data_IF_727578340041
#
_entry.id   IF_727578340041
#
_cell.length_a   1.000
_cell.length_b   1.000
_cell.length_c   1.000
_cell.angle_alpha   90.00
_cell.angle_beta   90.00
_cell.angle_gamma   90.00
#
_symmetry.space_group_name_H-M   'P 1'
#
loop_
_entity.id
_entity.type
_entity.pdbx_description
1 polymer ?
#
# COMPACT_ATOMS: atom_id res chain seq x y z
N UNK A 1 -55.18 62.58 -3.09
CA UNK A 1 -54.20 61.16 -3.97
C UNK A 1 -53.13 60.82 -3.01
N UNK A 2 -53.47 59.65 -2.33
CA UNK A 2 -52.72 58.80 -1.73
C UNK A 2 -51.10 58.38 -2.29
N UNK A 3 -50.06 58.34 -1.81
CA UNK A 3 -49.71 57.24 -2.66
C UNK A 3 -49.21 55.92 -1.84
N UNK A 4 -49.38 55.02 -2.40
CA UNK A 4 -49.57 53.88 -1.69
C UNK A 4 -47.68 53.13 -1.93
N UNK A 5 -47.24 52.91 -0.83
CA UNK A 5 -46.32 52.04 -1.00
C UNK A 5 -45.88 50.98 -0.72
N UNK A 6 -45.70 49.96 -1.98
CA UNK A 6 -45.44 48.47 -1.84
C UNK A 6 -44.40 48.20 -0.84
N UNK A 7 -44.47 47.62 0.00
CA UNK A 7 -43.01 46.92 0.93
C UNK A 7 -43.00 45.64 0.11
N UNK A 8 -41.41 45.36 -0.30
CA UNK A 8 -41.21 43.80 -0.81
C UNK A 8 -41.47 42.86 0.20
N UNK A 9 -42.21 41.93 0.30
CA UNK A 9 -42.75 40.77 1.19
C UNK A 9 -41.16 39.88 1.01
N UNK A 10 -40.43 39.99 1.77
CA UNK A 10 -39.12 39.16 1.95
C UNK A 10 -39.55 37.70 2.24
N UNK A 11 -39.23 36.39 1.59
CA UNK A 11 -39.75 35.52 2.07
C UNK A 11 -38.98 34.92 3.30
N UNK A 12 -39.81 34.75 4.87
CA UNK A 12 -39.04 34.65 6.00
C UNK A 12 -38.49 32.89 5.80
N UNK A 13 -38.84 32.30 5.07
CA UNK A 13 -37.87 30.77 4.40
C UNK A 13 -36.51 31.20 4.56
N UNK A 14 -36.15 32.01 3.20
CA UNK A 14 -34.56 32.19 2.98
C UNK A 14 -34.31 33.02 4.17
N UNK A 15 -34.67 34.41 5.16
CA UNK A 15 -34.13 34.55 5.30
C UNK A 15 -33.95 33.90 6.97
N UNK A 16 -34.42 32.85 7.42
CA UNK A 16 -34.38 31.83 8.23
C UNK A 16 -33.26 30.89 8.14
N UNK A 17 -33.26 30.70 6.80
CA UNK A 17 -32.01 29.35 6.39
C UNK A 17 -30.76 30.34 6.35
N UNK A 18 -30.69 31.63 6.21
CA UNK A 18 -29.95 32.36 6.54
C UNK A 18 -29.11 32.13 7.77
N UNK A 19 -30.14 32.99 8.64
CA UNK A 19 -29.79 32.73 10.04
C UNK A 19 -29.43 31.67 10.72
N UNK A 20 -29.66 30.75 10.56
CA UNK A 20 -29.63 29.54 11.10
C UNK A 20 -28.31 28.51 10.66
N UNK A 21 -27.50 29.79 9.88
CA UNK A 21 -26.23 28.99 8.95
C UNK A 21 -26.39 28.18 8.11
N UNK A 22 -27.25 28.45 6.90
CA UNK A 22 -27.42 27.50 5.78
C UNK A 22 -28.19 26.12 5.74
N UNK A 23 -29.22 26.10 6.92
CA UNK A 23 -29.85 25.03 7.47
C UNK A 23 -30.31 24.35 6.09
N UNK A 24 -30.90 23.38 6.26
CA UNK A 24 -31.84 22.90 4.83
C UNK A 24 -33.52 23.24 5.07
N UNK A 25 -34.25 23.55 4.47
CA UNK A 25 -35.45 24.24 3.91
C UNK A 25 -36.44 23.18 5.00
N UNK A 26 -35.92 21.59 4.66
CA UNK A 26 -36.75 20.20 5.49
C UNK A 26 -36.45 21.02 6.16
N UNK A 27 -35.24 20.75 7.28
CA UNK A 27 -34.98 20.80 8.48
C UNK A 27 -35.75 22.10 9.00
N UNK A 28 -35.69 23.14 8.57
CA UNK A 28 -36.75 24.40 9.14
C UNK A 28 -37.78 23.84 9.39
N UNK A 29 -38.57 23.55 8.59
CA UNK A 29 -40.09 23.09 8.41
C UNK A 29 -40.33 22.30 9.44
N UNK A 30 -39.26 21.05 9.45
CA UNK A 30 -39.31 20.19 10.86
C UNK A 30 -39.57 21.19 11.67
N UNK A 31 -38.32 21.62 12.30
CA UNK A 31 -38.07 23.12 13.37
C UNK A 31 -39.92 23.55 13.85
N UNK A 32 -40.13 24.25 12.64
CA UNK A 32 -41.63 24.73 12.74
C UNK A 32 -42.48 24.01 13.17
N UNK A 33 -42.80 22.16 12.65
CA UNK A 33 -43.91 22.20 12.25
C UNK A 33 -43.92 21.05 13.65
N UNK A 34 -42.84 20.78 14.56
CA UNK A 34 -42.64 20.13 15.62
C UNK A 34 -42.23 20.87 17.11
N UNK A 35 -42.64 22.05 16.61
CA UNK A 35 -42.53 22.91 17.85
C UNK A 35 -41.21 23.31 18.59
N UNK A 36 -40.09 22.66 17.86
CA UNK A 36 -39.07 22.96 18.38
C UNK A 36 -37.63 23.81 18.79
N UNK A 37 -38.35 25.31 18.35
CA UNK A 37 -37.76 26.59 18.67
C UNK A 37 -39.41 27.18 18.42
N UNK A 38 -39.44 28.28 19.64
CA UNK A 38 -40.37 29.49 19.86
C UNK A 38 -40.00 30.64 18.23
N UNK A 39 -41.11 30.80 18.16
CA UNK A 39 -41.14 32.36 17.36
C UNK A 39 -40.39 32.20 16.27
N UNK A 40 -40.40 30.72 15.60
CA UNK A 40 -40.02 30.86 14.45
C UNK A 40 -41.41 30.84 13.52
N UNK A 41 -41.18 31.70 12.20
CA UNK A 41 -42.20 31.49 11.61
C UNK A 41 -42.55 30.42 10.72
N UNK A 42 -43.76 30.39 10.03
CA UNK A 42 -44.31 29.28 8.97
C UNK A 42 -43.47 29.01 7.74
N UNK A 43 -42.69 28.54 8.14
CA UNK A 43 -41.59 28.40 7.19
C UNK A 43 -42.50 27.24 5.86
N UNK A 44 -41.95 27.74 4.39
CA UNK A 44 -42.63 27.03 3.03
C UNK A 44 -41.23 26.48 2.72
N UNK A 45 -41.67 25.03 1.83
CA UNK A 45 -40.74 24.23 1.20
C UNK A 45 -40.51 25.12 0.14
N UNK A 46 -39.39 25.88 -0.18
CA UNK A 46 -38.85 26.63 -1.01
C UNK A 46 -38.31 25.99 -2.06
N UNK A 47 -38.85 25.87 -3.33
CA UNK A 47 -37.68 25.15 -4.49
C UNK A 47 -37.09 26.06 -4.98
N UNK A 48 -35.32 26.17 -4.28
CA UNK A 48 -34.41 27.34 -4.78
C UNK A 48 -33.27 27.12 -4.51
N UNK A 49 -32.13 27.12 -5.57
CA UNK A 49 -30.79 26.30 -4.64
C UNK A 49 -30.46 27.72 -4.12
N UNK A 50 -29.36 27.73 -3.34
CA UNK A 50 -29.17 28.72 -2.63
C UNK A 50 -27.69 28.78 -3.21
N UNK A 51 -27.03 29.82 -3.82
CA UNK A 51 -26.07 29.81 -4.26
C UNK A 51 -24.64 29.73 -3.34
N UNK A 52 -24.81 30.00 -2.07
CA UNK A 52 -23.52 29.13 -0.68
C UNK A 52 -23.40 28.59 -0.52
N UNK A 53 -25.09 27.51 -0.39
CA UNK A 53 -24.84 26.48 -0.13
C UNK A 53 -24.25 25.30 -1.81
N UNK A 54 -24.53 26.08 -2.28
CA UNK A 54 -24.24 24.99 -3.71
C UNK A 54 -22.65 25.43 -4.09
N UNK A 55 -22.11 26.79 -3.41
CA UNK A 55 -20.35 27.12 -3.69
C UNK A 55 -19.66 25.69 -2.49
N UNK A 56 -20.83 26.13 -1.31
CA UNK A 56 -20.26 25.13 -0.19
C UNK A 56 -20.21 23.56 -0.21
N UNK A 57 -21.13 23.30 -1.03
CA UNK A 57 -21.56 22.20 -1.13
C UNK A 57 -20.56 21.15 -2.65
N UNK A 58 -19.98 21.91 -3.56
CA UNK A 58 -19.73 21.23 -4.65
C UNK A 58 -18.28 20.32 -4.38
N UNK A 59 -18.97 18.83 -4.75
CA UNK A 59 -17.99 18.23 -4.58
C UNK A 59 -16.82 18.02 -6.13
N UNK A 60 -15.67 18.10 -5.86
CA UNK A 60 -14.36 17.76 -6.95
C UNK A 60 -15.13 17.07 -7.88
N UNK A 61 -15.02 17.18 -8.93
CA UNK A 61 -15.46 16.15 -10.13
C UNK A 61 -14.57 15.38 -10.09
N UNK A 62 -14.94 14.19 -10.58
CA UNK A 62 -13.64 13.24 -10.75
C UNK A 62 -12.92 12.94 -11.60
N UNK A 63 -12.01 12.62 -12.06
CA UNK A 63 -11.42 12.92 -13.13
C UNK A 63 -11.82 11.98 -14.24
N UNK A 64 -11.80 12.53 -16.05
CA UNK A 64 -12.34 11.81 -16.61
C UNK A 64 -12.33 10.18 -17.01
N UNK A 65 -12.50 9.03 -16.36
CA UNK A 65 -12.54 8.37 -16.74
C UNK A 65 -12.28 7.38 -18.08
N UNK A 66 -11.04 8.26 -18.78
CA UNK A 66 -10.35 7.70 -20.52
C UNK A 66 -9.56 6.37 -19.88
N UNK A 67 -10.06 4.98 -20.53
CA UNK A 67 -8.74 4.41 -20.21
C UNK A 67 -7.51 4.46 -20.65
N UNK A 68 -6.60 4.65 -19.08
CA UNK A 68 -5.41 4.88 -19.61
C UNK A 68 -4.49 4.11 -20.76
N UNK A 69 -4.11 4.11 -21.76
CA UNK A 69 -3.00 3.50 -22.74
C UNK A 69 -2.16 2.62 -21.84
N UNK A 70 -2.44 1.05 -22.57
CA UNK A 70 -2.61 -0.16 -21.53
C UNK A 70 -1.64 -0.78 -22.98
N UNK A 71 -0.34 -1.66 -22.26
CA UNK A 71 0.36 -2.13 -22.83
C UNK A 71 -0.06 -3.44 -23.32
N UNK A 72 -0.15 -4.08 -24.68
CA UNK A 72 -0.34 -5.41 -25.32
C UNK A 72 0.50 -6.59 -25.00
N UNK A 73 2.19 -5.98 -25.05
CA UNK A 73 2.73 -7.15 -24.54
C UNK A 73 4.02 -6.66 -23.79
N UNK A 74 5.01 -7.53 -22.97
CA UNK A 74 5.74 -7.76 -22.18
C UNK A 74 6.71 -6.43 -22.67
N UNK A 75 7.28 -5.88 -21.30
CA UNK A 75 7.93 -4.61 -21.41
C UNK A 75 7.45 -3.56 -22.25
N UNK A 76 6.66 -3.41 -22.96
CA UNK A 76 6.26 -2.71 -23.88
C UNK A 76 5.98 -0.65 -23.13
N UNK A 77 5.78 -1.25 -22.03
CA UNK A 77 5.82 0.03 -20.77
C UNK A 77 5.38 -0.84 -19.49
N UNK A 78 6.60 0.17 -18.58
CA UNK A 78 7.52 -0.18 -17.72
C UNK A 78 6.73 1.27 -16.56
N UNK A 79 6.26 1.20 -15.52
CA UNK A 79 5.61 2.43 -14.82
C UNK A 79 7.00 2.35 -13.73
N UNK A 80 7.37 3.28 -13.14
CA UNK A 80 8.70 3.34 -12.33
C UNK A 80 8.03 4.68 -11.26
N UNK A 81 8.50 4.33 -10.01
CA UNK A 81 8.73 5.53 -9.18
C UNK A 81 9.87 5.54 -7.65
N UNK A 82 10.28 6.51 -7.64
CA UNK A 82 11.05 6.64 -6.12
C UNK A 82 10.41 6.97 -4.91
N UNK A 83 10.71 6.16 -4.01
CA UNK A 83 9.83 6.80 -3.10
C UNK A 83 11.55 6.00 -1.72
N UNK A 84 11.49 7.60 -0.78
CA UNK A 84 12.46 8.01 0.80
C UNK A 84 12.51 9.24 0.25
N UNK A 85 13.27 9.95 0.95
CA UNK A 85 14.28 9.32 2.33
C UNK A 85 13.46 8.61 3.34
N UNK A 86 13.58 7.30 3.51
CA UNK A 86 13.14 6.60 4.73
C UNK A 86 13.73 7.33 5.92
N UNK A 87 12.67 7.33 7.10
CA UNK A 87 13.54 7.68 8.12
C UNK A 87 14.03 6.56 9.53
N UNK A 88 14.60 5.95 9.25
CA UNK A 88 15.38 4.26 9.36
C UNK A 88 16.03 4.19 8.34
N UNK A 89 17.32 4.02 8.53
CA UNK A 89 18.34 3.60 7.40
C UNK A 89 18.66 2.44 7.56
N UNK A 90 19.27 1.84 6.61
CA UNK A 90 19.41 0.70 6.30
C UNK A 90 20.37 0.17 7.00
N UNK A 91 21.23 -1.45 7.20
CA UNK A 91 22.04 -2.31 7.96
C UNK A 91 23.46 -2.14 6.91
N UNK A 92 23.01 -2.17 5.75
CA UNK A 92 23.84 -1.49 4.34
C UNK A 92 23.54 0.12 3.91
N UNK A 93 22.82 0.66 4.73
CA UNK A 93 23.05 2.44 5.24
C UNK A 93 21.97 3.16 4.68
N UNK A 94 21.54 3.06 3.44
CA UNK A 94 20.81 2.93 2.66
C UNK A 94 19.15 3.97 2.76
N UNK A 95 18.60 4.87 2.09
CA UNK A 95 17.38 5.40 2.19
C UNK A 95 16.57 6.06 1.40
N UNK A 96 16.86 5.35 0.29
CA UNK A 96 15.83 5.58 -1.12
C UNK A 96 15.20 4.15 -1.61
N UNK A 97 13.92 4.18 -2.27
CA UNK A 97 14.21 3.23 -3.72
C UNK A 97 13.70 2.88 -4.85
N UNK A 98 13.22 2.36 -5.81
CA UNK A 98 12.90 2.74 -6.95
C UNK A 98 12.33 1.56 -7.37
N UNK A 99 10.87 1.58 -7.79
CA UNK A 99 9.96 0.54 -8.25
C UNK A 99 10.02 0.36 -9.43
N UNK A 100 10.32 -0.73 -10.33
CA UNK A 100 9.60 -0.77 -11.50
C UNK A 100 8.22 -1.89 -11.70
N UNK A 101 7.24 -1.41 -12.61
CA UNK A 101 6.28 -2.62 -12.90
C UNK A 101 5.78 -2.28 -14.14
N UNK A 102 5.57 -3.63 -14.99
CA UNK A 102 5.76 -3.75 -16.38
C UNK A 102 4.45 -3.68 -16.08
N UNK A 103 3.78 -3.04 -16.63
CA UNK A 103 2.30 -2.66 -17.34
C UNK A 103 1.62 -4.06 -17.51
N UNK A 104 2.12 -4.95 -18.80
CA UNK A 104 1.55 -5.66 -19.04
C UNK A 104 1.29 -6.81 -18.32
N UNK A 105 2.46 -7.74 -17.78
CA UNK A 105 2.50 -8.77 -16.76
C UNK A 105 2.17 -8.63 -15.73
N UNK A 106 2.36 -7.37 -14.80
CA UNK A 106 2.24 -6.67 -13.61
C UNK A 106 3.56 -7.01 -12.87
N UNK A 107 4.76 -8.27 -13.62
CA UNK A 107 5.99 -8.45 -13.47
C UNK A 107 6.41 -7.00 -12.71
N UNK A 108 7.25 -7.49 -11.44
CA UNK A 108 7.63 -6.05 -10.47
C UNK A 108 9.24 -6.22 -10.25
N UNK A 109 9.89 -5.12 -10.04
CA UNK A 109 11.50 -5.13 -9.59
C UNK A 109 11.64 -4.00 -8.62
N UNK A 110 12.18 -4.12 -7.93
CA UNK A 110 12.36 -3.37 -6.89
C UNK A 110 14.09 -3.15 -6.38
N UNK A 111 15.12 -1.81 -6.62
CA UNK A 111 16.10 -1.60 -6.62
C UNK A 111 15.98 -0.14 -5.76
N UNK A 112 17.43 -0.32 -4.80
CA UNK A 112 17.69 -0.02 -3.44
C UNK A 112 18.89 1.46 -3.13
N UNK A 113 18.54 2.34 -2.33
CA UNK A 113 19.47 3.78 -3.10
C UNK A 113 19.56 4.31 -1.81
N UNK A 114 21.18 4.47 -1.61
CA UNK A 114 21.68 5.12 -0.46
C UNK A 114 21.35 6.92 -0.07
N UNK A 115 21.27 7.55 -1.73
CA UNK A 115 21.28 8.60 -2.20
C UNK A 115 19.88 8.22 -3.34
N UNK A 116 19.06 9.65 -3.64
CA UNK A 116 18.41 9.60 -4.54
C UNK A 116 19.03 9.74 -5.92
N UNK A 117 20.58 10.30 -5.77
CA UNK A 117 21.25 9.95 -7.26
C UNK A 117 21.64 8.64 -7.36
N UNK A 118 21.63 7.72 -6.19
CA UNK A 118 21.69 6.24 -6.39
C UNK A 118 20.75 5.89 -7.02
N UNK A 119 19.83 6.91 -7.50
CA UNK A 119 19.09 5.38 -8.49
C UNK A 119 19.84 4.98 -9.94
N UNK A 120 21.23 4.66 -9.78
CA UNK A 120 21.77 3.73 -10.36
C UNK A 120 22.82 3.14 -8.98
N UNK A 121 22.67 2.43 -7.95
CA UNK A 121 23.01 2.26 -7.27
C UNK A 121 22.25 1.38 -6.37
N UNK A 122 23.31 0.52 -5.66
CA UNK A 122 22.46 -0.85 -4.76
C UNK A 122 22.77 -1.35 -3.43
N UNK A 123 22.46 -2.06 -2.03
CA UNK A 123 20.73 -2.19 -1.58
C UNK A 123 20.71 -2.22 -0.56
N UNK A 124 19.70 -2.37 0.20
CA UNK A 124 19.56 -2.62 1.88
C UNK A 124 19.63 -4.02 2.03
N UNK A 125 19.75 -3.88 3.43
CA UNK A 125 18.82 -5.01 3.99
C UNK A 125 19.57 -4.47 5.96
N UNK A 126 19.73 -5.74 6.59
CA UNK A 126 18.78 -6.75 7.45
C UNK A 126 17.80 -5.80 8.64
N UNK A 127 18.18 -4.43 8.70
CA UNK A 127 17.60 -4.17 10.13
C UNK A 127 16.14 -3.73 10.18
N UNK A 128 15.40 -2.79 9.44
CA UNK A 128 15.69 -3.25 7.70
C UNK A 128 15.37 -4.00 6.90
N UNK A 129 14.86 -4.72 7.13
CA UNK A 129 14.34 -6.07 6.70
C UNK A 129 13.86 -5.56 5.27
N UNK A 130 13.45 -4.52 4.83
CA UNK A 130 12.55 -4.23 3.75
C UNK A 130 12.87 -4.65 2.22
N UNK A 131 14.47 -4.61 1.88
CA UNK A 131 14.75 -4.54 0.72
C UNK A 131 15.17 -5.97 -0.03
N UNK A 132 14.92 -7.42 0.82
CA UNK A 132 14.45 -8.56 0.44
C UNK A 132 13.37 -8.93 1.59
N UNK A 133 12.86 -8.30 2.26
CA UNK A 133 11.20 -8.20 2.52
C UNK A 133 10.29 -7.55 1.15
N UNK A 134 10.91 -6.70 0.18
CA UNK A 134 10.19 -6.36 -0.90
C UNK A 134 10.96 -7.08 -2.12
N UNK A 135 11.86 -7.50 -2.09
CA UNK A 135 11.99 -8.92 -2.90
C UNK A 135 11.38 -10.09 -3.35
N UNK A 136 10.83 -10.41 -1.63
CA UNK A 136 10.11 -11.51 -1.37
C UNK A 136 8.96 -10.68 -1.52
N UNK A 137 8.56 -9.76 -1.47
CA UNK A 137 6.98 -9.89 -1.63
C UNK A 137 6.78 -9.49 -3.62
N UNK A 138 8.15 -8.98 -4.18
CA UNK A 138 7.85 -9.02 -5.64
C UNK A 138 7.97 -10.74 -6.37
N UNK A 139 8.88 -11.83 -5.38
CA UNK A 139 9.08 -12.66 -5.75
C UNK A 139 7.56 -13.60 -5.45
N UNK A 140 7.10 -13.36 -4.79
CA UNK A 140 5.63 -13.67 -4.56
C UNK A 140 4.77 -13.31 -5.35
N UNK A 141 4.33 -11.60 -5.51
CA UNK A 141 3.60 -11.10 -6.52
C UNK A 141 3.39 -11.39 -7.94
N UNK A 142 4.96 -11.88 -8.33
CA UNK A 142 5.11 -12.05 -9.44
C UNK A 142 4.42 -13.76 -10.03
N UNK A 143 3.87 -14.40 -9.14
CA UNK A 143 3.88 -15.80 -8.98
C UNK A 143 2.14 -16.19 -8.71
N UNK A 144 1.87 -15.11 -8.04
CA UNK A 144 0.52 -14.77 -7.58
C UNK A 144 -0.81 -14.71 -9.00
N UNK A 145 -1.73 -14.87 -9.18
CA UNK A 145 -2.31 -14.19 -9.81
C UNK A 145 -3.06 -12.70 -10.20
N UNK A 146 -3.15 -11.67 -10.93
CA UNK A 146 -3.24 -10.54 -10.66
C UNK A 146 -5.12 -10.35 -11.84
N UNK A 147 -5.83 -9.03 -11.39
CA UNK A 147 -6.85 -9.11 -12.75
C UNK A 147 -6.71 -8.71 -13.41
N UNK A 148 -5.17 -8.49 -14.26
CA UNK A 148 -4.74 -8.22 -15.59
C UNK A 148 -4.35 -9.04 -16.34
N UNK A 149 -3.96 -10.10 -15.81
CA UNK A 149 -3.46 -10.97 -16.36
C UNK A 149 -4.85 -12.59 -16.19
N UNK A 150 -4.98 -12.71 -17.12
CA UNK A 150 -6.41 -13.71 -16.71
C UNK A 150 -5.58 -15.06 -17.00
N UNK A 151 -5.95 -16.01 -15.81
CA UNK A 151 -5.57 -17.51 -15.94
C UNK A 151 -4.09 -17.81 -15.92
N UNK A 152 -3.19 -17.06 -15.97
CA UNK A 152 -1.56 -16.98 -15.58
C UNK A 152 -1.02 -16.47 -14.66
N UNK A 153 -0.28 -16.37 -14.20
CA UNK A 153 0.94 -15.98 -13.14
C UNK A 153 1.83 -14.65 -14.00
N UNK A 154 2.03 -14.09 -13.65
CA UNK A 154 3.48 -12.69 -14.08
C UNK A 154 4.54 -13.32 -14.87
N UNK A 155 4.84 -14.53 -13.72
CA UNK A 155 5.99 -15.11 -14.55
C UNK A 155 5.69 -16.21 -15.43
N UNK A 156 4.79 -17.01 -15.65
CA UNK A 156 4.15 -17.51 -16.73
C UNK A 156 4.27 -16.54 -17.98
N UNK A 157 3.01 -15.79 -17.64
CA UNK A 157 3.24 -14.88 -18.90
C UNK A 157 4.68 -13.80 -19.21
N UNK A 158 5.29 -14.10 -18.19
CA UNK A 158 6.82 -13.59 -19.27
C UNK A 158 7.64 -14.92 -19.49
N UNK A 159 8.10 -15.80 -18.52
CA UNK A 159 8.73 -17.06 -19.39
C UNK A 159 7.98 -18.23 -20.00
N UNK A 160 6.74 -18.30 -20.06
CA UNK A 160 6.47 -19.21 -20.65
C UNK A 160 6.08 -20.80 -19.66
N UNK A 161 6.80 -20.91 -18.71
CA UNK A 161 6.97 -21.75 -17.78
C UNK A 161 5.78 -21.62 -16.75
N UNK A 162 4.98 -22.42 -16.11
CA UNK A 162 4.49 -22.17 -14.73
C UNK A 162 5.31 -22.32 -13.57
N UNK A 163 5.59 -21.10 -12.38
CA UNK A 163 5.78 -21.55 -11.27
C UNK A 163 5.54 -22.47 -10.32
N UNK A 164 6.46 -23.55 -9.77
CA UNK A 164 6.30 -23.99 -8.50
C UNK A 164 6.82 -23.77 -7.37
N UNK A 165 5.18 -24.26 -6.58
CA UNK A 165 4.86 -23.63 -4.86
C UNK A 165 5.88 -24.30 -3.96
N UNK A 166 6.53 -25.30 -4.53
CA UNK A 166 7.28 -26.40 -3.06
C UNK A 166 8.25 -25.81 -2.42
N UNK A 167 8.73 -24.21 -3.43
CA UNK A 167 9.98 -23.66 -3.20
C UNK A 167 9.51 -22.74 -2.12
N UNK A 168 8.31 -22.23 -1.46
CA UNK A 168 7.70 -20.85 -1.09
C UNK A 168 7.96 -21.40 0.62
N UNK A 169 7.94 -20.25 1.46
CA UNK A 169 8.43 -20.38 2.89
C UNK A 169 8.19 -18.85 3.55
N UNK A 170 7.33 -19.15 4.99
CA UNK A 170 7.12 -17.98 5.39
C UNK A 170 8.05 -17.00 5.61
N UNK A 171 7.97 -15.74 5.02
CA UNK A 171 9.20 -14.59 5.38
C UNK A 171 9.03 -14.26 6.67
N UNK A 172 10.59 -14.00 6.87
CA UNK A 172 10.94 -13.98 8.65
C UNK A 172 10.90 -15.20 9.33
N UNK A 173 10.44 -16.72 8.90
CA UNK A 173 10.06 -17.63 9.87
C UNK A 173 11.70 -18.18 10.09
N UNK A 174 12.12 -19.18 11.28
CA UNK A 174 13.22 -19.41 11.70
C UNK A 174 13.75 -20.52 10.95
N UNK A 175 14.62 -20.82 10.39
CA UNK A 175 15.30 -21.36 10.10
C UNK A 175 16.89 -22.34 10.46
N UNK A 176 16.97 -23.60 9.93
CA UNK A 176 18.04 -23.97 10.60
C UNK A 176 18.67 -24.81 9.49
N UNK A 177 20.24 -23.90 9.57
CA UNK A 177 21.00 -24.30 8.34
C UNK A 177 21.97 -25.18 9.12
N UNK A 178 22.47 -26.32 8.24
CA UNK A 178 23.24 -27.29 8.21
C UNK A 178 24.79 -26.72 8.04
N UNK A 179 25.77 -26.70 9.06
CA UNK A 179 27.58 -26.48 8.26
C UNK A 179 27.94 -27.28 7.74
N UNK A 180 28.84 -27.12 6.49
CA UNK A 180 29.46 -27.99 6.15
C UNK A 180 30.98 -28.30 6.83
N UNK A 181 31.02 -29.84 6.88
CA UNK A 181 31.85 -30.56 7.39
C UNK A 181 33.47 -29.90 7.45
N UNK A 182 33.52 -29.32 6.45
CA UNK A 182 35.10 -28.93 6.38
C UNK A 182 35.27 -27.55 7.27
N UNK A 183 33.98 -26.74 7.46
CA UNK A 183 34.40 -25.63 8.42
C UNK A 183 34.26 -26.31 9.94
N UNK A 184 34.56 -27.29 10.54
CA UNK A 184 33.88 -27.83 12.27
C UNK A 184 35.44 -28.16 12.58
N UNK A 185 35.53 -27.84 13.60
CA UNK A 185 36.49 -28.60 14.86
C UNK A 185 35.76 -29.70 15.55
N UNK A 186 36.35 -30.54 15.74
CA UNK A 186 36.10 -31.88 16.38
C UNK A 186 34.62 -31.97 17.30
N UNK A 187 34.13 -30.80 18.01
CA UNK A 187 33.35 -30.66 18.81
C UNK A 187 32.17 -29.48 18.85
N UNK A 188 31.96 -29.32 17.40
CA UNK A 188 31.14 -27.73 17.50
C UNK A 188 29.94 -28.13 16.85
N UNK A 189 28.27 -27.41 17.19
CA UNK A 189 27.66 -27.91 16.85
C UNK A 189 27.08 -27.93 15.24
N UNK A 190 26.26 -29.28 14.77
CA UNK A 190 26.43 -29.14 13.00
C UNK A 190 25.09 -28.27 12.78
N UNK A 191 24.42 -27.51 13.32
CA UNK A 191 23.24 -26.73 12.87
C UNK A 191 23.66 -25.18 13.39
N UNK A 192 23.37 -24.29 12.58
CA UNK A 192 23.00 -22.62 12.93
C UNK A 192 21.82 -22.27 12.66
N UNK A 193 21.41 -21.85 13.95
CA UNK A 193 19.90 -20.91 13.78
C UNK A 193 19.76 -19.54 12.80
N UNK A 194 19.07 -19.29 12.16
CA UNK A 194 18.81 -17.92 11.11
C UNK A 194 17.53 -17.43 10.75
N UNK A 195 17.17 -16.84 10.28
CA UNK A 195 15.88 -15.96 10.03
C UNK A 195 15.87 -16.42 8.24
N UNK A 196 15.02 -16.58 7.86
CA UNK A 196 14.63 -16.54 6.56
C UNK A 196 14.22 -15.31 5.73
N UNK A 197 14.75 -14.94 4.67
CA UNK A 197 15.05 -13.10 4.36
C UNK A 197 14.12 -13.40 2.77
N UNK A 198 14.34 -14.19 2.30
CA UNK A 198 13.75 -14.48 0.78
C UNK A 198 14.85 -15.29 -0.19
N UNK A 199 14.41 -15.39 -1.28
CA UNK A 199 14.96 -16.08 -2.55
C UNK A 199 16.50 -15.67 -3.06
N UNK A 200 17.20 -16.72 -3.20
CA UNK A 200 18.53 -16.57 -4.10
C UNK A 200 18.25 -16.07 -5.98
N UNK A 201 18.86 -15.31 -6.21
CA UNK A 201 18.40 -14.52 -8.00
C UNK A 201 19.47 -15.66 -8.65
N UNK A 202 21.13 -16.25 -8.22
CA UNK A 202 21.46 -16.71 -8.87
C UNK A 202 21.45 -18.26 -8.78
N UNK A 203 20.93 -18.53 -7.78
CA UNK A 203 20.64 -20.28 -7.62
C UNK A 203 19.46 -20.35 -6.82
N UNK A 204 18.97 -21.67 -6.84
CA UNK A 204 17.70 -22.52 -5.88
C UNK A 204 17.95 -22.73 -4.68
N UNK A 205 18.57 -21.42 -4.19
CA UNK A 205 18.84 -21.36 -2.51
C UNK A 205 17.99 -19.81 -2.16
N UNK A 206 17.80 -20.37 -0.46
CA UNK A 206 17.28 -19.48 0.22
C UNK A 206 18.53 -18.57 0.84
N UNK A 207 18.07 -17.00 0.96
CA UNK A 207 19.09 -15.95 1.80
C UNK A 207 17.96 -15.88 2.73
N UNK A 208 19.39 -16.25 4.12
CA UNK A 208 19.15 -16.66 5.03
C UNK A 208 20.18 -15.31 6.04
N UNK A 209 19.72 -15.60 7.14
CA UNK A 209 20.62 -13.68 7.98
C UNK A 209 20.89 -14.70 9.45
N UNK A 210 22.26 -15.21 9.62
CA UNK A 210 22.58 -16.40 10.49
C UNK A 210 22.29 -15.16 12.16
N UNK A 211 21.69 -15.79 12.59
CA UNK A 211 22.12 -15.03 14.12
C UNK A 211 23.19 -15.02 15.06
N UNK A 212 23.75 -16.23 14.99
CA UNK A 212 25.23 -16.22 15.36
C UNK A 212 26.58 -14.87 14.55
N UNK A 213 26.69 -15.48 13.59
CA UNK A 213 27.45 -14.51 12.95
C UNK A 213 26.71 -13.34 12.15
N UNK A 214 26.02 -12.90 11.98
CA UNK A 214 25.10 -11.24 12.04
C UNK A 214 25.37 -11.77 10.38
N UNK A 215 25.71 -12.70 9.81
CA UNK A 215 25.98 -12.56 7.97
C UNK A 215 24.76 -13.15 7.51
N UNK A 216 24.62 -12.43 6.34
CA UNK A 216 23.52 -13.36 5.45
C UNK A 216 24.65 -14.19 4.41
N UNK A 217 23.98 -15.56 4.64
CA UNK A 217 24.42 -16.48 3.70
C UNK A 217 23.14 -17.18 2.46
N UNK A 218 23.67 -18.14 1.73
CA UNK A 218 22.93 -18.60 0.57
C UNK A 218 23.23 -19.83 1.06
N UNK A 219 22.19 -20.59 1.02
CA UNK A 219 22.13 -22.23 1.54
C UNK A 219 20.47 -22.74 0.41
N UNK A 220 20.77 -24.10 0.72
CA UNK A 220 19.62 -24.97 -0.29
C UNK A 220 18.95 -26.30 0.77
N UNK A 221 19.90 -26.71 1.93
CA UNK A 221 19.32 -27.77 2.60
C UNK A 221 19.15 -27.28 3.87
N UNK A 222 18.08 -26.77 4.06
CA UNK A 222 17.99 -26.24 5.73
C UNK A 222 16.18 -26.25 6.00
N UNK A 223 16.34 -26.79 7.27
CA UNK A 223 15.04 -26.72 8.04
C UNK A 223 14.24 -25.88 8.37
N UNK A 224 12.87 -25.56 8.08
CA UNK A 224 12.11 -24.18 8.46
C UNK A 224 11.53 -24.86 9.47
N UNK A 225 10.99 -23.74 10.63
CA UNK A 225 10.39 -23.86 11.50
C UNK A 225 9.06 -22.62 11.24
N UNK A 226 8.11 -23.04 10.74
CA UNK A 226 7.48 -22.07 9.99
C UNK A 226 5.95 -21.86 11.41
N UNK A 227 6.25 -22.37 12.35
CA UNK A 227 4.60 -22.61 13.20
C UNK A 227 5.09 -20.66 13.86
N UNK A 228 3.86 -20.62 13.60
CA UNK A 228 3.39 -18.97 14.53
C UNK A 228 3.79 -18.48 15.90
N UNK A 229 3.84 -19.45 16.71
CA UNK A 229 4.00 -19.34 18.24
C UNK A 229 5.74 -19.63 18.76
N UNK A 230 6.77 -19.91 17.52
CA UNK A 230 8.10 -19.73 17.94
C UNK A 230 8.62 -18.58 18.99
N UNK A 231 7.95 -17.53 18.52
CA UNK A 231 8.67 -16.22 19.43
C UNK A 231 8.04 -16.16 20.83
N UNK A 232 8.60 -16.68 21.75
CA UNK A 232 8.45 -16.48 23.24
C UNK A 232 8.13 -15.01 24.20
N UNK A 233 7.04 -14.53 23.40
CA UNK A 233 7.01 -13.42 24.03
C UNK A 233 6.10 -13.70 25.28
N UNK A 234 6.73 -13.28 26.19
CA UNK A 234 6.55 -14.04 27.15
C UNK A 234 5.28 -12.52 27.93
N UNK A 235 4.10 -12.74 27.41
CA UNK A 235 2.96 -11.27 28.08
C UNK A 235 3.62 -10.62 29.37
N UNK A 236 3.42 -9.55 29.31
CA UNK A 236 3.66 -8.85 30.44
C UNK A 236 2.71 -7.79 30.50
#
# INVERSE_FOLDING_TARGET
MGRTAMKAQEDQSWLWHRRLGHFNFQGLKILHQKKMMTDLPQIQAVEGACEACLQGKQHKKPFPSGTSWRAKVVLELIHTDVCGPMRTPSHEQNRYFILFIDDYSKMTWVYFMREKSEVFKEKYLPKAFWAEAVYTAVYLLNRCPTKEVQNMTPIEAWSGKKPSAKQLRVFGSICYVHILTEKRHKLEEKIEKGIFLGYSTQSKGYRIYNLKTKKLIISRDDEFDEDPCGIGMKKK
#
